data_IF_740678516070
#
_entry.id   IF_740678516070
#
_cell.length_a   1.000
_cell.length_b   1.000
_cell.length_c   1.000
_cell.angle_alpha   90.00
_cell.angle_beta   90.00
_cell.angle_gamma   90.00
#
_symmetry.space_group_name_H-M   'P 1'
#
loop_
_entity.id
_entity.type
_entity.pdbx_description
1 polymer ?
#
# COMPACT_ATOMS: atom_id res chain seq x y z
N UNK A 1 -7.92 -41.06 -19.49
CA UNK A 1 -7.23 -40.94 -17.69
C UNK A 1 -6.29 -39.80 -17.23
N UNK A 2 -6.59 -39.01 -17.53
CA UNK A 2 -5.58 -37.70 -16.40
C UNK A 2 -4.63 -38.30 -14.87
N UNK A 3 -3.88 -38.69 -14.88
CA UNK A 3 -2.93 -38.79 -13.97
C UNK A 3 -2.77 -37.79 -13.10
N UNK A 4 -3.34 -38.59 -11.94
CA UNK A 4 -3.33 -37.80 -10.40
C UNK A 4 -2.22 -36.94 -10.09
N UNK A 5 -2.27 -35.62 -9.82
CA UNK A 5 -1.15 -34.93 -9.54
C UNK A 5 -0.10 -35.60 -8.83
N UNK A 6 0.83 -35.29 -8.87
CA UNK A 6 1.63 -36.32 -7.66
C UNK A 6 2.53 -35.17 -7.27
N UNK A 7 1.71 -35.53 -5.84
CA UNK A 7 1.97 -34.59 -4.49
C UNK A 7 2.64 -35.50 -3.61
N UNK A 8 3.98 -35.14 -3.23
CA UNK A 8 4.77 -36.42 -2.84
C UNK A 8 5.41 -35.35 -1.19
N UNK A 9 5.61 -35.79 -0.56
CA UNK A 9 5.69 -35.23 1.06
C UNK A 9 7.33 -35.93 1.26
N UNK A 10 8.51 -35.53 0.81
CA UNK A 10 9.71 -36.22 1.57
C UNK A 10 10.36 -35.09 2.71
N UNK A 11 10.81 -35.77 3.70
CA UNK A 11 11.72 -35.30 4.55
C UNK A 11 10.82 -33.81 5.02
N UNK A 12 9.86 -33.46 5.22
CA UNK A 12 8.48 -32.88 5.47
C UNK A 12 8.24 -31.61 4.76
N UNK A 13 8.97 -31.95 3.06
CA UNK A 13 9.01 -30.88 2.39
C UNK A 13 7.76 -31.53 1.44
N UNK A 14 7.05 -30.52 0.63
CA UNK A 14 5.71 -31.07 -0.50
C UNK A 14 6.39 -30.55 -1.93
N UNK A 15 6.51 -32.07 -2.05
CA UNK A 15 6.93 -31.88 -4.01
C UNK A 15 5.47 -32.18 -5.03
N UNK A 16 5.50 -30.85 -6.41
CA UNK A 16 4.40 -31.16 -7.29
C UNK A 16 6.11 -31.30 -8.08
N UNK A 17 5.75 -32.73 -9.04
CA UNK A 17 6.21 -33.43 -10.40
C UNK A 17 8.00 -33.04 -9.60
N UNK A 18 8.25 -33.74 -8.50
CA UNK A 18 9.70 -33.48 -7.78
C UNK A 18 10.41 -32.02 -7.43
N UNK A 19 9.56 -30.89 -7.84
CA UNK A 19 10.22 -29.86 -7.55
C UNK A 19 9.17 -29.10 -6.30
N UNK A 20 10.26 -28.57 -5.26
CA UNK A 20 9.34 -28.27 -4.31
C UNK A 20 8.63 -26.68 -4.56
N UNK A 21 7.70 -26.40 -3.82
CA UNK A 21 6.35 -25.54 -3.85
C UNK A 21 6.46 -24.55 -2.64
N UNK A 22 6.07 -23.18 -3.43
CA UNK A 22 5.33 -22.36 -2.19
C UNK A 22 4.04 -22.41 -1.86
N UNK A 23 3.95 -22.36 -1.12
CA UNK A 23 2.33 -22.55 -0.25
C UNK A 23 1.58 -21.66 0.57
N UNK A 24 0.96 -20.71 0.37
CA UNK A 24 0.17 -19.83 0.94
C UNK A 24 -1.18 -19.50 0.91
N UNK A 25 -2.01 -18.85 1.79
CA UNK A 25 -2.92 -18.01 1.59
C UNK A 25 -3.12 -17.09 1.70
N UNK A 26 -3.84 -16.26 0.74
CA UNK A 26 -3.58 -14.77 0.71
C UNK A 26 -5.30 -14.46 0.75
N UNK A 27 -6.14 -13.47 1.39
CA UNK A 27 -7.20 -12.68 1.51
C UNK A 27 -7.09 -11.10 1.36
N UNK A 28 -7.87 -10.51 0.47
CA UNK A 28 -7.90 -9.62 -0.17
C UNK A 28 -9.65 -8.64 0.45
N UNK A 29 -9.52 -7.18 1.07
CA UNK A 29 -10.50 -6.68 1.52
C UNK A 29 -10.40 -5.19 0.32
N UNK A 30 -11.10 -5.13 -0.43
CA UNK A 30 -11.01 -3.90 -1.51
C UNK A 30 -12.15 -3.08 -1.27
N UNK A 31 -12.60 -1.75 -0.43
CA UNK A 31 -13.80 -1.43 -0.36
C UNK A 31 -13.63 0.32 -0.90
N UNK A 32 -14.21 0.52 -1.61
CA UNK A 32 -14.86 1.98 -2.43
C UNK A 32 -16.05 2.34 -2.20
N UNK A 33 -15.89 3.73 -1.49
CA UNK A 33 -17.35 4.61 -1.45
C UNK A 33 -16.65 5.99 -2.12
N UNK A 34 -18.09 6.37 -2.86
CA UNK A 34 -17.94 7.31 -3.49
C UNK A 34 -19.54 8.49 -2.89
N UNK A 35 -19.21 9.44 -2.38
CA UNK A 35 -20.39 10.50 -1.99
C UNK A 35 -20.64 11.84 -2.64
N UNK A 36 -21.80 11.90 -3.19
CA UNK A 36 -21.55 12.78 -3.92
C UNK A 36 -22.27 14.07 -2.90
N UNK A 37 -21.47 15.14 -2.99
CA UNK A 37 -21.31 16.84 -1.44
C UNK A 37 -21.89 17.47 -2.19
N UNK A 38 -21.87 17.73 -3.80
CA UNK A 38 -22.75 18.82 -4.03
C UNK A 38 -22.20 18.15 -5.86
N UNK A 39 -23.05 18.99 -6.76
CA UNK A 39 -23.34 19.11 -8.58
C UNK A 39 -21.73 18.79 -8.77
N UNK A 40 -21.20 19.43 -8.10
CA UNK A 40 -19.60 19.43 -8.81
C UNK A 40 -18.07 18.68 -7.70
N UNK A 41 -18.99 18.51 -6.47
CA UNK A 41 -18.04 17.39 -6.07
C UNK A 41 -18.46 16.68 -5.14
N UNK A 42 -17.41 15.22 -4.85
CA UNK A 42 -17.57 13.94 -4.63
C UNK A 42 -16.37 13.74 -3.48
N UNK A 43 -16.84 13.06 -2.84
CA UNK A 43 -16.22 12.79 -1.64
C UNK A 43 -15.29 10.81 -1.44
N UNK A 44 -14.56 10.95 -2.04
CA UNK A 44 -13.75 9.47 -2.16
C UNK A 44 -13.14 8.98 -1.13
N UNK A 45 -13.76 7.85 -0.52
CA UNK A 45 -12.70 6.67 0.25
C UNK A 45 -12.97 5.20 -0.53
N UNK A 46 -11.58 4.99 -0.27
CA UNK A 46 -10.80 3.55 0.15
C UNK A 46 -10.37 2.72 1.07
N UNK A 47 -10.57 1.66 1.31
CA UNK A 47 -10.32 0.90 2.90
C UNK A 47 -9.88 -0.35 1.92
N UNK A 48 -8.35 -0.33 1.85
CA UNK A 48 -7.54 -1.83 1.67
C UNK A 48 -7.26 -2.72 2.91
N UNK A 49 -7.54 -3.63 3.26
CA UNK A 49 -6.82 -5.06 4.03
C UNK A 49 -6.59 -5.94 3.32
N UNK A 50 -5.07 -6.38 3.64
CA UNK A 50 -4.59 -7.53 2.88
C UNK A 50 -3.76 -8.44 3.69
N UNK A 51 -3.93 -9.85 3.16
CA UNK A 51 -3.26 -10.69 4.71
C UNK A 51 -2.62 -12.22 3.91
N UNK A 52 -1.34 -12.55 3.72
CA UNK A 52 -0.78 -13.52 3.16
C UNK A 52 -0.01 -13.98 4.01
N UNK A 53 -0.37 -15.65 4.39
CA UNK A 53 -0.11 -16.41 5.30
C UNK A 53 1.16 -17.62 4.92
N UNK A 54 2.12 -17.39 5.05
CA UNK A 54 2.80 -18.66 4.26
C UNK A 54 2.53 -19.96 5.13
N UNK A 55 2.41 -21.06 4.23
CA UNK A 55 2.31 -22.61 4.83
C UNK A 55 3.09 -23.52 4.03
N UNK A 56 3.33 -24.82 4.96
CA UNK A 56 3.74 -25.77 4.57
C UNK A 56 4.97 -25.57 4.50
N UNK A 57 6.16 -25.84 2.91
CA UNK A 57 7.37 -25.10 2.66
C UNK A 57 7.95 -23.67 2.49
N UNK A 58 6.27 -22.79 2.85
CA UNK A 58 7.51 -21.43 2.38
C UNK A 58 7.29 -20.68 3.96
N UNK A 59 8.09 -20.07 4.27
CA UNK A 59 8.35 -19.44 5.31
C UNK A 59 8.09 -18.01 5.28
N UNK A 60 8.12 -17.95 3.89
CA UNK A 60 8.03 -16.21 3.59
C UNK A 60 6.97 -16.49 1.94
N UNK A 61 6.39 -15.35 1.78
CA UNK A 61 5.55 -15.07 0.75
C UNK A 61 6.19 -14.89 -0.72
N UNK A 62 6.06 -15.69 -1.89
CA UNK A 62 7.15 -14.77 -3.05
C UNK A 62 6.85 -13.42 -3.31
N UNK A 63 7.67 -12.68 -3.48
CA UNK A 63 7.59 -10.89 -3.71
C UNK A 63 6.72 -10.68 -4.80
N UNK A 64 6.30 -11.37 -5.74
CA UNK A 64 5.34 -11.07 -6.57
C UNK A 64 4.01 -11.27 -6.58
N UNK A 65 4.05 -11.76 -5.01
CA UNK A 65 2.47 -12.26 -4.10
C UNK A 65 2.34 -11.10 -2.92
N UNK A 66 3.98 -10.72 -2.62
CA UNK A 66 3.75 -9.46 -1.57
C UNK A 66 3.14 -8.48 -1.68
N UNK A 67 3.19 -7.67 -0.50
CA UNK A 67 2.05 -6.59 -0.71
C UNK A 67 3.76 -5.28 -0.41
N UNK A 68 3.00 -4.07 -1.18
CA UNK A 68 3.89 -2.97 -0.94
C UNK A 68 3.67 -1.70 -0.45
N UNK A 69 3.86 -0.83 -0.07
CA UNK A 69 2.89 0.66 -0.13
C UNK A 69 3.60 1.99 -0.71
N UNK A 70 3.18 2.95 -1.03
CA UNK A 70 3.47 4.05 -1.98
C UNK A 70 3.16 4.25 -3.20
N UNK A 71 3.39 4.93 -3.87
CA UNK A 71 3.00 5.39 -5.63
C UNK A 71 1.17 6.05 -5.60
N UNK A 72 1.40 6.04 -6.72
CA UNK A 72 0.13 7.07 -7.31
C UNK A 72 -0.86 6.69 -6.91
N UNK A 73 -1.47 5.42 -6.62
CA UNK A 73 -2.70 4.85 -6.29
C UNK A 73 -2.54 4.38 -4.93
N UNK A 74 -1.63 4.27 -4.34
CA UNK A 74 -1.82 3.87 -2.51
C UNK A 74 -1.42 4.91 -2.04
N UNK A 75 -0.30 5.05 -0.84
CA UNK A 75 0.30 6.36 -0.24
C UNK A 75 0.65 7.49 -1.62
N UNK A 76 0.51 8.38 -1.98
CA UNK A 76 1.04 9.13 -2.59
C UNK A 76 2.25 10.14 -2.35
N UNK A 77 2.27 10.15 -0.90
CA UNK A 77 3.35 10.60 -0.31
C UNK A 77 4.96 10.29 -0.29
N UNK A 78 5.12 8.80 -1.09
CA UNK A 78 5.80 7.63 -1.05
C UNK A 78 5.92 7.28 -2.34
N UNK A 79 7.38 6.97 -3.04
CA UNK A 79 7.50 6.44 -4.21
C UNK A 79 7.17 5.20 -3.81
N UNK A 80 6.72 4.14 -5.09
CA UNK A 80 6.76 2.64 -5.02
C UNK A 80 7.86 1.84 -4.37
N UNK A 81 7.45 1.50 -3.49
CA UNK A 81 8.47 0.71 -2.40
C UNK A 81 8.91 1.36 -1.40
N UNK A 82 8.71 2.37 -1.11
CA UNK A 82 9.64 3.44 -0.34
C UNK A 82 8.78 3.14 1.17
N UNK A 83 7.67 2.97 1.40
CA UNK A 83 6.95 2.56 2.39
C UNK A 83 6.68 1.39 3.57
N UNK A 84 7.33 1.70 4.51
CA UNK A 84 7.00 0.59 5.59
C UNK A 84 8.75 -0.63 4.93
N UNK A 85 8.71 -1.89 5.55
CA UNK A 85 7.49 -2.59 6.93
C UNK A 85 8.02 -1.79 8.14
N UNK A 86 6.55 -1.50 8.49
CA UNK A 86 6.19 -0.90 9.76
C UNK A 86 7.21 0.70 9.75
N UNK A 87 7.98 0.56 10.81
CA UNK A 87 8.90 1.41 11.71
C UNK A 87 10.06 1.20 11.18
N UNK A 88 10.61 0.21 9.66
CA UNK A 88 11.76 0.24 9.09
C UNK A 88 12.05 1.29 8.16
N UNK A 89 13.30 1.30 8.03
CA UNK A 89 13.69 1.83 6.77
C UNK A 89 14.72 1.35 5.86
N UNK A 90 14.65 1.40 5.06
CA UNK A 90 15.60 0.49 3.85
C UNK A 90 15.40 2.07 2.74
N UNK A 91 16.64 2.18 2.79
CA UNK A 91 16.90 3.12 1.55
C UNK A 91 17.01 2.70 -0.26
N UNK A 92 17.22 1.61 -0.02
CA UNK A 92 18.35 1.05 -1.57
C UNK A 92 17.16 -0.35 -1.82
N UNK A 93 16.02 -0.95 -0.60
CA UNK A 93 15.85 -2.02 -1.05
C UNK A 93 14.21 -1.70 -1.71
N UNK A 94 13.44 -2.70 -2.56
CA UNK A 94 12.06 -3.10 -2.17
C UNK A 94 11.61 -3.33 -1.15
N UNK A 95 10.82 -2.32 -0.33
CA UNK A 95 9.83 -2.96 0.60
C UNK A 95 8.67 -3.66 0.37
N UNK A 96 8.43 -4.84 0.68
CA UNK A 96 7.84 -5.31 0.54
C UNK A 96 7.33 -6.44 1.88
N UNK A 97 5.66 -6.73 1.96
CA UNK A 97 5.51 -7.53 3.04
C UNK A 97 4.41 -8.35 3.15
N UNK A 98 3.93 -8.91 4.05
CA UNK A 98 2.40 -10.21 3.66
C UNK A 98 1.23 -9.42 4.10
N UNK A 99 1.61 -8.51 5.37
CA UNK A 99 0.36 -7.54 5.84
C UNK A 99 0.00 -6.61 5.38
N UNK A 100 -1.19 -5.91 5.04
CA UNK A 100 -1.16 -4.47 4.58
C UNK A 100 -2.57 -3.80 4.73
N UNK A 101 -2.65 -1.94 5.53
CA UNK A 101 -3.57 -1.71 5.75
C UNK A 101 -3.38 -0.37 5.02
N UNK A 102 -4.68 -0.36 4.22
CA UNK A 102 -4.41 1.15 3.67
C UNK A 102 -5.93 1.54 4.09
N UNK A 103 -6.02 3.10 3.93
CA UNK A 103 -7.11 4.22 3.65
C UNK A 103 -6.58 5.03 2.94
N UNK A 104 -7.79 5.51 2.18
CA UNK A 104 -7.52 7.01 1.31
C UNK A 104 -8.50 7.48 0.87
N UNK A 105 -8.83 8.95 1.77
CA UNK A 105 -9.53 9.91 1.06
C UNK A 105 -9.14 10.81 0.17
N UNK A 106 -10.35 11.18 -0.42
CA UNK A 106 -9.86 12.39 -1.25
C UNK A 106 -11.53 13.11 -1.76
N UNK A 107 -11.27 14.10 -1.48
CA UNK A 107 -12.55 15.37 -1.93
C UNK A 107 -12.10 15.68 -3.23
N UNK A 108 -12.54 15.76 -4.15
CA UNK A 108 -12.46 16.02 -6.06
C UNK A 108 -13.93 17.34 -5.81
N UNK A 109 -13.46 18.06 -6.75
CA UNK A 109 -13.88 19.16 -6.86
C UNK A 109 -13.36 19.73 -8.09
N UNK A 110 -15.06 20.65 -8.99
CA UNK A 110 -14.37 21.22 -10.11
C UNK A 110 -13.87 22.80 -9.79
N UNK A 111 -12.79 23.12 -10.94
CA UNK A 111 -12.28 24.04 -10.95
C UNK A 111 -12.71 24.88 -11.46
N UNK A 112 -12.55 24.70 -13.29
CA UNK A 112 -13.06 25.72 -14.10
C UNK A 112 -12.92 24.63 -15.49
N UNK A 113 -13.32 24.84 -16.77
CA UNK A 113 -13.50 23.31 -17.66
C UNK A 113 -13.78 22.56 -17.55
N UNK A 114 -12.52 21.82 -17.94
CA UNK A 114 -12.00 19.80 -18.02
C UNK A 114 -11.20 20.25 -16.82
N UNK A 115 -10.63 21.42 -15.88
CA UNK A 115 -9.65 21.06 -14.72
C UNK A 115 -10.50 20.71 -13.39
N UNK A 116 -10.31 19.55 -12.63
CA UNK A 116 -10.92 19.79 -11.43
C UNK A 116 -9.57 19.30 -10.30
N UNK A 117 -9.60 19.66 -9.11
CA UNK A 117 -8.90 19.90 -8.07
C UNK A 117 -9.01 18.74 -7.09
N UNK A 118 -8.25 18.20 -6.17
CA UNK A 118 -8.39 17.29 -5.33
C UNK A 118 -7.76 17.54 -4.28
N UNK A 119 -8.26 17.45 -3.03
CA UNK A 119 -6.92 17.36 -1.63
C UNK A 119 -7.42 15.71 -1.40
N UNK A 120 -6.61 15.76 -0.66
CA UNK A 120 -6.32 14.12 -0.23
C UNK A 120 -5.88 13.76 1.13
N UNK A 121 -6.05 12.59 1.98
CA UNK A 121 -4.98 11.88 3.15
C UNK A 121 -4.99 10.57 2.60
N UNK A 122 -3.81 10.19 2.64
CA UNK A 122 -3.64 8.31 2.48
C UNK A 122 -3.30 8.33 3.94
N UNK A 123 -3.66 7.02 4.50
CA UNK A 123 -3.39 6.47 5.44
C UNK A 123 -3.22 5.11 5.01
N UNK A 124 -1.80 4.33 5.71
CA UNK A 124 -1.25 3.04 5.59
C UNK A 124 0.14 2.49 5.70
N UNK A 125 0.25 1.02 5.83
CA UNK A 125 1.65 0.85 6.11
C UNK A 125 1.48 -0.58 5.62
N UNK A 126 2.94 -1.52 5.56
CA UNK A 126 2.75 -2.58 5.23
C UNK A 126 3.55 -3.32 7.01
N UNK A 127 2.87 -4.80 6.84
CA UNK A 127 4.16 -5.58 7.93
C UNK A 127 4.02 -6.77 7.91
N UNK A 128 5.28 -7.44 8.27
CA UNK A 128 5.34 -9.11 8.01
C UNK A 128 4.66 -9.50 9.23
N UNK A 129 3.97 -10.58 8.98
CA UNK A 129 3.04 -11.36 10.40
C UNK A 129 3.32 -13.13 9.34
N UNK A 130 3.37 -13.47 10.61
CA UNK A 130 3.33 -15.33 10.28
C UNK A 130 4.36 -15.87 9.93
N UNK A 131 5.44 -14.87 9.23
CA UNK A 131 6.93 -15.68 8.62
C UNK A 131 7.70 -15.41 9.56
N UNK A 132 9.40 -15.73 8.35
CA UNK A 132 10.62 -15.77 9.24
C UNK A 132 11.07 -14.03 9.85
N UNK A 133 11.02 -13.46 9.51
CA UNK A 133 11.37 -11.72 9.55
C UNK A 133 11.14 -11.62 11.12
N UNK A 134 12.59 -11.28 11.36
CA UNK A 134 12.62 -11.43 13.19
C UNK A 134 13.00 -9.66 13.40
N UNK A 135 13.09 -9.12 11.97
CA UNK A 135 13.10 -7.57 13.18
C UNK A 135 11.79 -7.01 13.51
N UNK A 136 11.66 -6.80 14.74
CA UNK A 136 10.71 -6.22 15.53
C UNK A 136 9.91 -4.97 14.60
N UNK A 137 10.60 -4.01 14.32
CA UNK A 137 10.10 -2.84 13.05
C UNK A 137 9.44 -3.42 12.27
N UNK A 138 9.65 -4.17 11.48
CA UNK A 138 8.85 -4.95 10.55
C UNK A 138 7.72 -6.04 10.88
N UNK A 139 8.17 -6.11 11.87
CA UNK A 139 6.55 -7.56 12.32
C UNK A 139 5.22 -6.43 13.22
N UNK A 140 4.34 -6.72 12.68
CA UNK A 140 2.73 -6.50 12.96
C UNK A 140 2.15 -7.34 14.56
N UNK A 141 2.70 -6.94 15.62
CA UNK A 141 2.54 -7.60 16.65
C UNK A 141 1.27 -7.20 17.16
N UNK A 142 0.83 -6.30 17.24
CA UNK A 142 -0.68 -6.18 17.32
C UNK A 142 -1.27 -4.86 17.29
N UNK A 143 -2.26 -4.12 17.73
CA UNK A 143 -2.73 -2.68 17.86
C UNK A 143 -1.94 -1.59 18.50
N UNK A 144 -1.10 -1.74 18.84
CA UNK A 144 0.04 -1.02 19.26
C UNK A 144 1.11 -0.11 18.00
N UNK A 145 0.93 -1.38 16.87
CA UNK A 145 1.44 -0.86 15.80
C UNK A 145 0.56 -0.56 14.76
N UNK A 146 -0.31 0.28 14.53
CA UNK A 146 -1.05 0.92 14.48
C UNK A 146 -0.51 2.44 14.22
N UNK A 147 0.13 2.34 15.21
CA UNK A 147 1.02 3.86 15.61
C UNK A 147 2.06 4.01 14.64
N UNK A 148 2.41 3.03 13.72
CA UNK A 148 3.41 3.09 12.48
C UNK A 148 2.36 3.36 11.39
N UNK A 149 1.38 3.32 11.32
CA UNK A 149 0.85 3.73 10.21
C UNK A 149 1.07 4.89 9.51
N UNK A 150 2.09 5.23 8.49
CA UNK A 150 2.25 6.25 7.94
C UNK A 150 0.94 7.01 6.90
N UNK A 151 1.46 8.89 7.32
CA UNK A 151 -0.27 9.20 6.62
C UNK A 151 0.71 10.42 5.70
N UNK A 152 0.14 10.25 4.22
CA UNK A 152 0.37 11.47 3.65
C UNK A 152 -0.55 12.23 3.30
N UNK A 153 -0.20 13.48 3.01
CA UNK A 153 -1.70 14.39 2.94
C UNK A 153 -1.07 15.13 1.73
N UNK A 154 -1.80 15.79 0.83
CA UNK A 154 -2.00 16.66 -0.41
C UNK A 154 -2.86 17.17 -1.12
N UNK A 155 -2.23 17.51 -2.00
CA UNK A 155 -3.41 17.98 -3.58
C UNK A 155 -2.89 17.80 -4.93
N UNK A 156 -4.00 17.64 -5.47
CA UNK A 156 -3.48 17.27 -7.01
C UNK A 156 -4.54 18.39 -7.76
N UNK A 157 -4.20 18.18 -9.00
CA UNK A 157 -4.70 18.79 -10.22
C UNK A 157 -5.22 17.37 -11.15
N UNK A 158 -6.56 17.29 -11.65
CA UNK A 158 -7.07 16.56 -12.70
C UNK A 158 -6.88 17.34 -13.91
N UNK A 159 -7.20 16.51 -14.84
CA UNK A 159 -7.63 17.20 -16.31
C UNK A 159 -8.58 16.31 -17.38
N UNK A 160 -10.06 16.48 -17.51
CA UNK A 160 -10.76 15.33 -17.82
C UNK A 160 -10.75 15.62 -19.69
N UNK A 161 -10.27 14.40 -20.00
CA UNK A 161 -10.27 14.60 -21.67
C UNK A 161 -11.20 13.83 -22.03
N UNK A 162 -12.34 13.26 -21.20
CA UNK A 162 -13.15 12.71 -21.41
C UNK A 162 -13.15 11.40 -22.01
N UNK A 163 -11.85 10.96 -22.69
CA UNK A 163 -11.78 9.36 -22.68
C UNK A 163 -10.66 8.54 -21.67
N UNK A 164 -10.18 9.70 -20.81
CA UNK A 164 -9.51 9.37 -19.58
C UNK A 164 -8.97 10.53 -18.89
N UNK A 165 -8.68 10.79 -17.94
CA UNK A 165 -8.23 11.57 -16.46
C UNK A 165 -7.00 11.60 -16.72
N UNK A 166 -6.34 12.87 -16.66
CA UNK A 166 -4.66 13.07 -16.45
C UNK A 166 -4.66 13.28 -14.78
N UNK A 167 -3.81 13.31 -14.20
CA UNK A 167 -3.27 13.68 -12.90
C UNK A 167 -2.36 13.53 -12.11
N UNK A 168 -1.87 14.69 -11.74
CA UNK A 168 -1.01 15.36 -11.00
C UNK A 168 -1.03 14.75 -9.48
N UNK A 169 -0.40 14.61 -8.62
CA UNK A 169 -0.41 15.01 -7.52
C UNK A 169 0.64 14.99 -6.70
N UNK A 170 0.64 16.04 -5.79
CA UNK A 170 1.58 16.45 -4.42
C UNK A 170 1.29 16.26 -3.40
N UNK A 171 2.57 14.72 -3.11
CA UNK A 171 2.15 14.20 -1.59
C UNK A 171 2.97 14.84 -0.61
N UNK A 172 2.92 15.27 1.15
CA UNK A 172 3.97 15.08 1.65
C UNK A 172 3.42 14.48 2.69
N UNK A 173 5.14 13.94 3.84
CA UNK A 173 4.63 13.06 4.33
C UNK A 173 4.25 13.92 5.32
N UNK A 174 3.42 13.92 6.24
CA UNK A 174 2.56 14.14 7.53
C UNK A 174 2.54 13.26 8.02
N UNK A 175 2.98 11.79 8.11
CA UNK A 175 3.73 11.36 9.58
C UNK A 175 4.29 10.12 8.81
N UNK A 176 5.25 10.39 9.62
CA UNK A 176 6.48 8.94 8.77
C UNK A 176 7.07 8.39 9.89
N UNK A 177 6.45 6.91 10.18
CA UNK A 177 6.92 5.81 11.24
C UNK A 177 8.68 5.94 11.10
N UNK A 178 9.38 5.79 9.90
CA UNK A 178 10.25 5.22 9.79
C UNK A 178 11.50 6.62 10.84
N UNK A 179 10.69 7.64 11.23
CA UNK A 179 11.50 8.38 12.14
C UNK A 179 11.46 8.16 13.28
N UNK A 180 12.39 8.45 14.10
CA UNK A 180 12.39 9.16 15.67
C UNK A 180 10.90 9.55 16.36
N UNK A 181 10.75 8.71 17.58
CA UNK A 181 9.30 8.95 17.83
C UNK A 181 8.72 10.59 17.80
N UNK A 182 9.46 11.18 18.56
CA UNK A 182 9.63 12.97 18.57
C UNK A 182 9.65 13.61 17.29
N UNK A 183 10.09 13.19 16.00
CA UNK A 183 9.85 13.75 14.60
C UNK A 183 9.54 13.04 13.80
N UNK A 184 7.84 12.41 13.77
CA UNK A 184 7.23 11.57 12.69
C UNK A 184 6.21 12.33 12.51
N UNK A 185 5.37 13.06 13.30
CA UNK A 185 4.39 14.15 12.75
C UNK A 185 5.60 15.68 12.09
N UNK A 186 4.74 16.17 11.05
CA UNK A 186 4.83 17.20 10.34
C UNK A 186 6.55 17.77 10.01
N UNK A 187 7.20 16.61 10.57
CA UNK A 187 8.37 17.45 10.18
C UNK A 187 9.25 17.13 8.79
N UNK A 188 8.47 16.56 7.76
CA UNK A 188 8.88 16.28 6.49
C UNK A 188 7.80 16.85 5.95
N UNK A 189 6.71 17.99 6.28
CA UNK A 189 5.93 18.73 5.29
C UNK A 189 6.72 20.06 5.10
N UNK A 190 7.81 20.11 3.94
CA UNK A 190 8.55 20.76 3.37
C UNK A 190 8.08 20.62 1.84
N UNK A 191 8.28 21.18 0.98
CA UNK A 191 8.06 21.46 -0.43
C UNK A 191 9.62 20.69 -0.98
N UNK A 192 10.37 20.85 -0.72
CA UNK A 192 11.37 19.76 -1.11
C UNK A 192 11.73 18.37 -0.98
N UNK A 193 10.92 18.10 0.33
CA UNK A 193 10.08 16.50 0.50
C UNK A 193 8.87 16.01 -0.21
N UNK A 194 8.22 16.96 -1.35
CA UNK A 194 6.87 16.25 -1.71
C UNK A 194 7.32 15.78 -2.61
N UNK A 195 6.50 14.34 -2.86
CA UNK A 195 6.82 12.95 -3.45
C UNK A 195 5.73 13.78 -4.94
N UNK A 196 6.15 13.92 -6.05
CA UNK A 196 4.79 14.57 -6.96
C UNK A 196 5.06 12.77 -8.16
N UNK A 197 3.07 12.94 -7.92
CA UNK A 197 2.85 11.74 -9.04
C UNK A 197 2.28 11.68 -10.31
N UNK A 198 2.30 11.01 -10.90
CA UNK A 198 1.43 11.46 -12.02
C UNK A 198 0.64 9.89 -12.40
N UNK A 199 -0.52 9.97 -12.41
CA UNK A 199 -1.53 9.30 -12.87
C UNK A 199 -2.41 9.38 -13.97
N UNK A 200 -2.86 7.79 -14.73
CA UNK A 200 -4.36 7.74 -15.20
C UNK A 200 -5.41 7.63 -14.71
N UNK A 201 -6.72 8.27 -15.14
CA UNK A 201 -7.76 8.05 -13.96
C UNK A 201 -7.54 8.39 -12.78
N UNK A 202 -8.73 7.81 -11.90
CA UNK A 202 -8.85 8.22 -10.85
C UNK A 202 -8.08 7.42 -9.84
N UNK A 203 -7.94 7.31 -8.56
CA UNK A 203 -6.60 6.07 -8.29
C UNK A 203 -7.75 5.32 -7.21
N UNK A 204 -9.27 5.59 -7.30
CA UNK A 204 -9.74 4.51 -6.79
C UNK A 204 -11.32 4.87 -7.25
#
# INVERSE_FOLDING_TARGET
MAKPLNLERKNETNYLFNLPYSQYIKGEFDYIQHWLVSSSSVFALRTFVGLAVPLGNATSIPFNRSYFSGGANDNRAWEVYRLGPGSSFSGNEFNEANFKLALNLEYRFDLFGSFKGALFTDVGNIWNVFDDVTDPKRRFNGFGDLSELAVGSGFGVRYDFGLFIFRLDTGFKTHNPALEKSKRWLTELQLKKANVTIGINYPF
#
